data_IF_347963047715
#
_entry.id   IF_347963047715
#
_cell.length_a   1.000
_cell.length_b   1.000
_cell.length_c   1.000
_cell.angle_alpha   90.00
_cell.angle_beta   90.00
_cell.angle_gamma   90.00
#
_symmetry.space_group_name_H-M   'P 1'
#
loop_
_entity.id
_entity.type
_entity.pdbx_description
1 polymer ?
#
# COMPACT_ATOMS: atom_id res chain seq x y z
N UNK A 1 32.23 22.53 -42.56
CA UNK A 1 31.97 21.38 -42.16
C UNK A 1 32.02 20.82 -41.45
N UNK A 2 31.82 20.32 -39.80
CA UNK A 2 32.35 19.84 -38.93
C UNK A 2 33.46 20.08 -37.61
N UNK A 3 33.24 21.14 -37.15
CA UNK A 3 33.59 20.71 -35.32
C UNK A 3 32.81 21.62 -34.75
N UNK A 4 31.38 22.77 -35.23
CA UNK A 4 30.93 23.07 -34.38
C UNK A 4 29.57 22.03 -34.04
N UNK A 5 29.74 20.72 -34.28
CA UNK A 5 28.54 19.54 -34.09
C UNK A 5 28.70 18.79 -33.17
N UNK A 6 30.13 18.65 -32.37
CA UNK A 6 30.18 17.85 -31.77
C UNK A 6 29.96 18.51 -30.34
N UNK A 7 29.25 19.61 -30.16
CA UNK A 7 29.58 20.37 -28.68
C UNK A 7 28.15 20.72 -28.54
N UNK A 8 27.29 19.94 -29.17
CA UNK A 8 26.14 20.11 -28.69
C UNK A 8 25.36 18.68 -28.70
N UNK A 9 26.11 17.48 -28.96
CA UNK A 9 26.39 16.09 -28.24
C UNK A 9 26.09 15.95 -27.10
N UNK A 10 27.01 16.88 -26.44
CA UNK A 10 27.04 17.21 -24.63
C UNK A 10 26.04 17.74 -23.98
N UNK A 11 24.82 17.87 -24.53
CA UNK A 11 23.83 18.66 -23.34
C UNK A 11 22.74 17.92 -23.49
N UNK A 12 22.66 16.46 -23.59
CA UNK A 12 21.88 15.56 -23.39
C UNK A 12 22.38 14.47 -22.31
N UNK A 13 22.96 15.11 -20.77
CA UNK A 13 22.67 14.50 -19.40
C UNK A 13 21.48 14.11 -19.54
N UNK A 14 20.64 12.93 -19.60
CA UNK A 14 19.54 12.50 -19.41
C UNK A 14 19.61 12.55 -18.06
N UNK A 15 18.67 13.27 -17.62
CA UNK A 15 17.89 13.54 -16.26
C UNK A 15 17.38 11.96 -15.81
N UNK A 16 17.97 10.71 -15.84
CA UNK A 16 17.42 9.47 -15.03
C UNK A 16 17.00 9.76 -13.60
N UNK A 17 15.70 10.71 -13.38
CA UNK A 17 14.90 10.27 -12.45
C UNK A 17 14.66 8.93 -12.41
N UNK A 18 15.67 8.12 -11.66
CA UNK A 18 14.75 7.35 -10.48
C UNK A 18 14.17 7.69 -9.87
N UNK A 19 12.72 7.69 -10.23
CA UNK A 19 11.16 8.14 -9.65
C UNK A 19 11.54 6.22 -9.05
N UNK A 20 12.09 6.01 -8.05
CA UNK A 20 11.61 5.32 -6.65
C UNK A 20 10.15 5.79 -6.76
N UNK A 21 9.27 4.49 -7.07
CA UNK A 21 8.34 5.06 -6.96
C UNK A 21 7.98 3.85 -5.10
N UNK A 22 8.91 4.49 -4.25
CA UNK A 22 8.76 3.56 -2.70
C UNK A 22 6.68 3.01 -2.56
N UNK A 23 6.76 2.36 -2.90
CA UNK A 23 5.42 1.77 -3.00
C UNK A 23 4.65 2.12 -1.44
N UNK A 24 3.85 2.23 -0.95
CA UNK A 24 2.74 2.97 -0.12
C UNK A 24 3.63 1.83 1.56
N UNK A 25 3.70 2.83 2.12
CA UNK A 25 4.28 2.71 3.43
C UNK A 25 3.51 2.23 4.75
N UNK A 26 3.43 1.26 5.22
CA UNK A 26 2.41 1.11 6.26
C UNK A 26 3.26 1.53 7.44
N UNK A 27 3.46 1.87 8.16
CA UNK A 27 4.29 2.67 9.52
C UNK A 27 3.43 2.00 10.51
N UNK A 28 3.72 0.84 11.02
CA UNK A 28 3.35 0.28 12.39
C UNK A 28 2.15 0.10 12.62
N UNK A 29 1.63 -0.41 13.63
CA UNK A 29 0.07 -1.22 13.41
C UNK A 29 -0.78 -0.15 13.01
N UNK A 30 -1.52 -0.03 12.20
CA UNK A 30 -2.51 0.86 11.87
C UNK A 30 -3.90 0.51 12.43
N UNK A 31 -4.54 1.57 13.07
CA UNK A 31 -5.80 0.96 14.08
C UNK A 31 -6.87 1.61 13.13
N UNK A 32 -7.69 0.95 12.69
CA UNK A 32 -8.73 0.75 12.17
C UNK A 32 -10.30 0.96 12.80
N UNK A 33 -10.67 1.91 13.13
CA UNK A 33 -11.85 2.17 14.10
C UNK A 33 -13.05 1.80 13.31
N UNK A 34 -13.95 1.54 13.70
CA UNK A 34 -15.66 1.12 13.11
C UNK A 34 -15.91 3.07 12.49
N UNK A 35 -16.54 2.95 11.34
CA UNK A 35 -17.21 4.20 11.40
C UNK A 35 -18.61 4.12 12.17
N UNK A 36 -19.03 5.66 11.86
CA UNK A 36 -20.48 5.83 13.07
C UNK A 36 -21.51 5.14 12.29
N UNK A 37 -21.37 5.32 11.11
CA UNK A 37 -22.56 4.54 10.13
C UNK A 37 -21.81 3.10 9.83
N UNK A 38 -22.40 2.12 10.22
CA UNK A 38 -22.04 0.77 10.78
C UNK A 38 -22.22 0.70 8.41
N UNK A 39 -22.47 0.87 8.23
CA UNK A 39 -23.02 0.64 6.89
C UNK A 39 -22.15 1.13 5.72
N UNK A 40 -21.33 1.86 6.48
CA UNK A 40 -19.91 2.20 5.48
C UNK A 40 -18.56 1.84 5.46
N UNK A 41 -18.00 1.54 4.23
CA UNK A 41 -16.93 0.71 4.29
C UNK A 41 -15.88 1.40 4.44
N UNK A 42 -14.79 1.28 5.52
CA UNK A 42 -13.49 1.62 5.89
C UNK A 42 -12.36 1.38 4.70
N UNK A 43 -12.07 2.18 3.45
CA UNK A 43 -11.34 1.53 3.02
C UNK A 43 -9.63 2.15 3.60
N UNK A 44 -8.91 1.60 3.33
CA UNK A 44 -7.05 1.84 3.85
C UNK A 44 -6.25 1.35 2.88
N UNK A 45 -5.54 2.27 2.39
CA UNK A 45 -4.79 3.87 2.92
C UNK A 45 -6.49 4.82 2.28
N UNK A 46 -6.49 5.60 3.55
CA UNK A 46 -7.94 6.14 2.78
C UNK A 46 -7.63 7.40 1.24
N UNK A 47 -6.54 7.09 0.60
CA UNK A 47 -6.60 7.61 -0.80
C UNK A 47 -7.14 6.55 -1.45
N UNK A 48 -7.93 4.94 -1.30
CA UNK A 48 -7.67 4.05 -1.80
C UNK A 48 -9.00 3.83 -2.26
N UNK A 49 -9.89 2.96 -2.86
CA UNK A 49 -11.09 2.70 -2.58
C UNK A 49 -11.23 1.74 -3.59
N UNK A 50 -12.77 0.76 -3.77
CA UNK A 50 -12.55 -0.01 -5.10
C UNK A 50 -12.93 0.63 -6.59
N UNK A 51 -12.85 1.74 -6.41
CA UNK A 51 -12.63 2.10 -7.95
C UNK A 51 -11.15 2.37 -8.52
N UNK A 52 -10.42 1.68 -7.71
CA UNK A 52 -8.95 2.36 -8.03
C UNK A 52 -7.96 1.03 -8.43
N UNK A 53 -7.09 0.88 -9.24
CA UNK A 53 -6.06 -0.65 -9.05
C UNK A 53 -5.64 -0.15 -7.67
N UNK A 54 -5.25 -1.79 -6.71
CA UNK A 54 -4.79 -1.86 -5.66
C UNK A 54 -3.53 -0.67 -5.34
N UNK A 55 -3.21 -0.46 -4.14
CA UNK A 55 -1.98 0.33 -4.04
C UNK A 55 -0.95 -1.05 -3.90
N UNK A 56 0.13 -0.55 -4.64
CA UNK A 56 1.14 -0.91 -4.64
C UNK A 56 2.23 -1.05 -3.03
N UNK A 57 2.29 -2.04 -2.44
CA UNK A 57 3.32 -2.07 -1.42
C UNK A 57 4.64 -1.61 -1.51
N UNK A 58 5.57 -0.70 -0.59
CA UNK A 58 6.63 -1.54 -0.65
C UNK A 58 7.22 -2.69 -0.43
N UNK A 59 8.28 -3.02 -0.95
CA UNK A 59 9.07 -4.15 -1.08
C UNK A 59 9.58 -4.26 0.66
N UNK A 60 9.84 -5.55 1.63
CA UNK A 60 10.86 -5.61 2.81
C UNK A 60 9.93 -5.10 3.61
N UNK A 61 8.36 -5.18 3.61
CA UNK A 61 7.71 -4.37 4.85
C UNK A 61 6.50 -5.52 5.92
N UNK A 62 6.53 -5.60 7.02
CA UNK A 62 5.79 -6.20 7.98
C UNK A 62 4.75 -5.31 8.43
N UNK A 63 3.57 -5.17 7.43
CA UNK A 63 2.46 -4.41 7.76
C UNK A 63 1.50 -5.21 9.12
N UNK A 64 0.80 -4.57 10.05
CA UNK A 64 -0.16 -4.86 11.05
C UNK A 64 -1.50 -3.79 10.71
N UNK A 65 -2.37 -4.21 11.06
CA UNK A 65 -3.91 -3.43 10.90
C UNK A 65 -4.43 -4.20 12.53
N UNK A 66 -4.79 -3.50 13.31
CA UNK A 66 -5.75 -3.71 14.36
C UNK A 66 -7.22 -3.52 13.80
N UNK A 67 -7.94 -4.04 14.22
CA UNK A 67 -9.71 -3.76 13.45
C UNK A 67 -10.15 -3.80 15.16
N UNK A 68 -10.58 -2.66 15.08
CA UNK A 68 -11.42 -2.40 16.56
C UNK A 68 -13.19 -3.30 16.21
N UNK A 69 -13.49 -3.73 17.04
CA UNK A 69 -15.34 -4.24 16.16
C UNK A 69 -15.70 -4.41 17.37
N UNK A 70 -17.45 -3.42 17.65
CA UNK A 70 -17.96 -3.22 18.95
C UNK A 70 -18.55 -4.80 19.65
N UNK A 71 -18.74 -4.32 20.47
CA UNK A 71 -19.69 -6.30 21.30
C UNK A 71 -20.58 -6.10 20.42
N UNK A 72 -20.76 -6.99 20.37
CA UNK A 72 -21.81 -7.90 19.62
C UNK A 72 -21.62 -7.83 18.19
N UNK A 73 -21.42 -7.16 17.49
CA UNK A 73 -21.24 -7.28 15.88
C UNK A 73 -19.72 -8.00 15.36
N UNK A 74 -19.63 -8.14 13.93
CA UNK A 74 -18.36 -9.11 13.37
C UNK A 74 -17.91 -8.21 12.43
N UNK A 75 -16.49 -7.89 11.77
CA UNK A 75 -16.07 -7.12 10.66
C UNK A 75 -15.79 -8.49 9.75
N UNK A 76 -15.83 -7.68 8.72
CA UNK A 76 -15.47 -8.55 7.40
C UNK A 76 -14.03 -7.55 6.70
N UNK A 77 -12.69 -8.43 6.80
CA UNK A 77 -11.38 -7.29 6.01
C UNK A 77 -11.29 -7.88 4.66
N UNK A 78 -11.39 -7.35 3.74
CA UNK A 78 -11.16 -8.08 2.27
C UNK A 78 -9.79 -7.28 1.67
N UNK A 79 -8.85 -8.25 1.86
CA UNK A 79 -7.22 -7.58 0.71
C UNK A 79 -7.39 -7.77 -0.31
N UNK A 80 -6.76 -6.61 -1.13
CA UNK A 80 -6.73 -6.43 -2.50
C UNK A 80 -5.21 -6.45 -2.32
N UNK A 81 -5.33 -7.12 -3.61
CA UNK A 81 -3.17 -7.56 -3.47
C UNK A 81 -3.00 -6.97 -4.71
N UNK A 82 -2.20 -6.13 -5.11
CA UNK A 82 -0.93 -5.82 -6.11
C UNK A 82 0.46 -5.86 -5.72
N UNK A 83 1.49 -6.94 -5.36
CA UNK A 83 2.16 -6.74 -5.06
C UNK A 83 3.45 -7.72 -6.15
N UNK A 84 4.60 -7.11 -6.46
CA UNK A 84 5.66 -7.56 -7.58
C UNK A 84 6.62 -9.40 -6.66
N UNK A 85 6.12 -9.68 -5.99
CA UNK A 85 6.70 -10.68 -4.87
C UNK A 85 5.25 -11.44 -3.96
N UNK A 86 5.67 -12.35 -3.80
CA UNK A 86 4.82 -13.63 -2.60
C UNK A 86 4.00 -12.72 -1.16
N UNK A 87 3.59 -12.54 -1.14
CA UNK A 87 2.95 -11.69 0.29
C UNK A 87 1.89 -12.65 0.88
N UNK A 88 2.34 -13.25 2.29
CA UNK A 88 1.86 -13.70 3.26
C UNK A 88 0.45 -12.63 3.44
N UNK A 89 -0.75 -13.10 3.84
CA UNK A 89 -1.93 -12.46 4.91
C UNK A 89 -2.27 -13.50 5.95
N UNK A 90 -1.95 -13.39 7.01
CA UNK A 90 -2.47 -14.06 8.40
C UNK A 90 -3.54 -12.67 9.13
N UNK A 91 -4.29 -13.27 9.29
CA UNK A 91 -5.55 -12.58 10.65
C UNK A 91 -5.21 -13.50 12.53
N UNK A 92 -4.72 -12.51 13.10
CA UNK A 92 -4.53 -12.98 14.47
C UNK A 92 -5.95 -12.46 15.12
N UNK A 93 -6.35 -13.63 15.73
CA UNK A 93 -7.54 -13.30 16.54
C UNK A 93 -6.74 -12.79 18.36
N UNK A 94 -7.94 -12.18 19.21
CA UNK A 94 -7.71 -12.17 21.03
C UNK A 94 -7.14 -12.99 21.42
N UNK A 95 -7.69 -14.27 20.89
CA UNK A 95 -7.37 -15.27 21.84
C UNK A 95 -6.51 -16.56 21.61
N UNK A 96 -5.52 -15.55 20.56
CA UNK A 96 -4.13 -15.95 19.89
C UNK A 96 -3.94 -16.64 18.96
N UNK A 97 -5.30 -17.29 18.16
CA UNK A 97 -5.92 -18.03 17.28
C UNK A 97 -5.12 -17.35 15.94
N UNK A 98 -4.55 -17.88 15.14
CA UNK A 98 -4.18 -17.36 13.49
C UNK A 98 -4.85 -17.87 12.25
N UNK A 99 -5.05 -17.33 10.93
CA UNK A 99 -5.38 -18.25 9.62
C UNK A 99 -4.62 -17.66 8.83
N UNK A 100 -4.32 -18.26 8.32
CA UNK A 100 -3.25 -17.22 6.91
C UNK A 100 -2.20 -18.75 6.08
#
# INVERSE_FOLDING_TARGET
MNLLIFNFFSIIFISLKLVSASGYQCQGPIKLTPPEDLNKIVYWPSIWNDSMPPVQFATQQNCEWQITVPTGLFATAVFYRDAPTSIGISVEFPNGYSEG
#
